data_IF_867708095596
#
_entry.id   IF_867708095596
#
_cell.length_a   1.000
_cell.length_b   1.000
_cell.length_c   1.000
_cell.angle_alpha   90.00
_cell.angle_beta   90.00
_cell.angle_gamma   90.00
#
_symmetry.space_group_name_H-M   'P 1'
#
loop_
_entity.id
_entity.type
_entity.pdbx_description
1 polymer ?
#
# COMPACT_ATOMS: atom_id res chain seq x y z
N UNK A 1 3.51 -17.90 22.41
CA UNK A 1 2.33 -18.68 22.09
C UNK A 1 2.52 -18.93 20.61
N UNK A 2 2.54 -20.10 19.49
CA UNK A 2 2.36 -20.03 18.12
C UNK A 2 0.85 -19.51 17.95
N UNK A 3 0.90 -18.71 16.88
CA UNK A 3 -0.14 -18.12 16.98
C UNK A 3 -1.15 -18.85 15.41
N UNK A 4 -1.99 -19.77 16.17
CA UNK A 4 -2.75 -20.16 14.84
C UNK A 4 -3.29 -19.22 13.86
N UNK A 5 -3.35 -20.37 12.72
CA UNK A 5 -4.23 -19.09 11.41
C UNK A 5 -5.49 -19.57 12.10
N UNK A 6 -6.57 -18.60 11.61
CA UNK A 6 -8.33 -18.75 11.72
C UNK A 6 -8.49 -20.20 11.16
N UNK A 7 -8.18 -20.31 10.25
CA UNK A 7 -8.89 -21.42 9.08
C UNK A 7 -7.86 -22.98 10.01
N UNK A 8 -6.72 -23.22 10.05
CA UNK A 8 -6.50 -23.96 11.25
C UNK A 8 -7.48 -24.24 12.29
N UNK A 9 -7.71 -23.22 13.40
CA UNK A 9 -8.50 -23.53 14.23
C UNK A 9 -9.58 -24.01 13.97
N UNK A 10 -10.37 -23.11 13.15
CA UNK A 10 -11.86 -23.74 12.73
C UNK A 10 -11.91 -25.30 12.03
N UNK A 11 -11.02 -25.35 11.17
CA UNK A 11 -10.52 -26.90 10.96
C UNK A 11 -10.79 -27.96 11.74
N UNK A 12 -9.85 -27.73 12.99
CA UNK A 12 -9.37 -28.60 14.01
C UNK A 12 -10.64 -28.82 14.58
N UNK A 13 -11.37 -27.51 15.25
CA UNK A 13 -12.92 -27.64 15.88
C UNK A 13 -14.05 -28.34 14.41
N UNK A 14 -14.06 -28.06 13.64
CA UNK A 14 -14.95 -29.23 12.55
C UNK A 14 -14.38 -30.49 12.37
N UNK A 15 -13.54 -31.22 12.24
CA UNK A 15 -12.92 -32.35 12.64
C UNK A 15 -13.41 -32.96 13.85
N UNK A 16 -13.01 -31.80 15.16
CA UNK A 16 -13.75 -32.68 16.38
C UNK A 16 -15.10 -33.41 16.20
N UNK A 17 -15.64 -32.02 16.13
CA UNK A 17 -17.73 -31.77 15.87
C UNK A 17 -17.78 -32.82 15.15
N UNK A 18 -17.28 -33.40 13.93
CA UNK A 18 -17.71 -34.45 12.96
C UNK A 18 -17.29 -35.74 13.92
N UNK A 19 -16.12 -36.04 14.51
CA UNK A 19 -15.64 -37.43 15.44
C UNK A 19 -16.67 -37.35 16.19
N UNK A 20 -16.76 -36.41 17.31
CA UNK A 20 -18.19 -36.60 18.14
C UNK A 20 -19.50 -37.00 17.13
N UNK A 21 -19.66 -36.27 16.92
CA UNK A 21 -21.26 -37.04 15.64
C UNK A 21 -20.91 -37.98 15.14
N UNK A 22 -19.92 -39.04 14.99
CA UNK A 22 -19.73 -39.89 14.43
C UNK A 22 -19.79 -41.13 15.57
N UNK A 23 -19.23 -40.76 17.10
CA UNK A 23 -19.21 -41.39 18.18
C UNK A 23 -20.75 -41.44 19.39
N UNK A 24 -21.30 -40.52 18.84
CA UNK A 24 -22.79 -39.86 19.21
C UNK A 24 -23.08 -40.58 20.44
N UNK A 25 -23.32 -41.87 20.42
CA UNK A 25 -24.31 -42.78 21.26
C UNK A 25 -23.44 -43.44 22.09
N UNK A 26 -21.94 -43.35 22.69
CA UNK A 26 -21.08 -43.49 23.75
C UNK A 26 -20.70 -42.08 24.20
N UNK A 27 -21.25 -40.81 23.54
CA UNK A 27 -20.45 -39.81 23.79
C UNK A 27 -21.96 -38.37 24.16
N UNK A 28 -23.05 -39.35 24.56
CA UNK A 28 -24.20 -38.49 24.89
C UNK A 28 -24.17 -37.55 25.95
N UNK A 29 -23.06 -38.09 27.17
CA UNK A 29 -22.97 -36.90 28.24
C UNK A 29 -22.47 -35.60 28.03
N UNK A 30 -21.78 -35.66 26.74
CA UNK A 30 -20.70 -34.32 25.80
C UNK A 30 -21.80 -33.77 25.04
N UNK A 31 -23.02 -33.70 24.52
CA UNK A 31 -23.37 -33.66 23.37
C UNK A 31 -23.98 -32.20 23.87
N UNK A 32 -24.35 -31.30 24.73
CA UNK A 32 -24.21 -30.43 25.37
C UNK A 32 -22.89 -29.22 25.11
N UNK A 33 -21.91 -29.85 25.15
CA UNK A 33 -20.62 -29.03 24.81
C UNK A 33 -20.11 -29.00 23.34
N UNK A 34 -20.65 -29.98 22.76
CA UNK A 34 -20.98 -30.78 21.02
C UNK A 34 -21.66 -29.00 20.69
N UNK A 35 -23.05 -28.89 20.89
CA UNK A 35 -24.17 -28.16 20.66
C UNK A 35 -23.40 -26.54 20.56
N UNK A 36 -22.26 -26.50 22.00
CA UNK A 36 -21.89 -24.96 22.09
C UNK A 36 -20.98 -24.97 21.41
N UNK A 37 -19.67 -26.06 20.84
CA UNK A 37 -18.81 -25.59 20.00
C UNK A 37 -19.34 -25.42 18.63
N UNK A 38 -20.75 -26.10 18.05
CA UNK A 38 -21.35 -26.15 16.96
C UNK A 38 -21.65 -24.76 16.74
N UNK A 39 -22.18 -24.03 17.44
CA UNK A 39 -22.71 -22.65 17.99
C UNK A 39 -21.58 -21.66 17.82
N UNK A 40 -20.08 -21.55 18.51
CA UNK A 40 -19.21 -21.12 18.42
C UNK A 40 -18.86 -20.77 16.83
N UNK A 41 -18.63 -21.73 16.29
CA UNK A 41 -17.84 -22.26 15.11
C UNK A 41 -18.78 -21.42 14.43
N UNK A 42 -19.77 -21.55 14.15
CA UNK A 42 -20.84 -20.46 13.10
C UNK A 42 -20.67 -19.28 13.57
N UNK A 43 -20.79 -18.87 15.15
CA UNK A 43 -20.44 -17.28 15.15
C UNK A 43 -18.85 -16.86 14.81
N UNK A 44 -18.18 -17.21 15.18
CA UNK A 44 -16.95 -17.00 14.30
C UNK A 44 -16.26 -17.17 13.24
N UNK A 45 -17.28 -17.82 12.39
CA UNK A 45 -17.34 -17.48 10.90
C UNK A 45 -17.94 -16.21 10.96
N UNK A 46 -19.33 -16.05 10.96
CA UNK A 46 -19.78 -14.67 11.28
C UNK A 46 -19.13 -13.53 11.47
N UNK A 47 -18.62 -13.81 12.18
CA UNK A 47 -17.30 -12.38 12.71
C UNK A 47 -16.14 -12.46 11.77
N UNK A 48 -15.47 -13.69 11.33
CA UNK A 48 -14.87 -13.50 10.63
C UNK A 48 -14.75 -12.56 9.04
N UNK A 49 -16.32 -13.15 8.94
CA UNK A 49 -16.62 -12.66 7.26
C UNK A 49 -16.85 -10.57 7.46
N UNK A 50 -17.76 -10.59 8.94
CA UNK A 50 -17.62 -9.18 8.90
C UNK A 50 -16.25 -8.43 8.79
N UNK A 51 -15.49 -9.08 9.86
CA UNK A 51 -13.99 -8.38 10.11
C UNK A 51 -13.50 -8.48 8.48
N UNK A 52 -13.67 -9.24 7.57
CA UNK A 52 -12.87 -8.87 6.17
C UNK A 52 -13.38 -7.77 5.41
N UNK A 53 -15.28 -7.80 5.46
CA UNK A 53 -15.98 -6.74 4.94
C UNK A 53 -15.35 -5.18 5.71
N UNK A 54 -15.60 -5.30 6.94
CA UNK A 54 -14.88 -3.68 7.93
C UNK A 54 -13.05 -3.54 7.43
N UNK A 55 -12.58 -4.71 7.03
CA UNK A 55 -10.99 -4.54 6.36
C UNK A 55 -11.18 -3.49 5.13
N UNK A 56 -12.11 -4.76 4.09
CA UNK A 56 -12.01 -3.84 2.67
C UNK A 56 -12.63 -2.48 2.94
N UNK A 57 -13.90 -2.07 3.92
CA UNK A 57 -14.53 -0.99 3.71
C UNK A 57 -13.64 0.32 4.36
N UNK A 58 -12.62 -0.05 5.36
CA UNK A 58 -11.42 0.42 5.99
C UNK A 58 -10.79 1.36 4.71
N UNK A 59 -10.17 0.03 3.96
CA UNK A 59 -9.06 0.39 2.87
C UNK A 59 -9.81 1.10 1.92
N UNK A 60 -11.05 1.40 1.41
CA UNK A 60 -11.61 1.99 0.50
C UNK A 60 -11.45 3.55 1.04
N UNK A 61 -12.02 3.79 2.26
CA UNK A 61 -12.68 5.03 3.09
C UNK A 61 -10.95 5.87 3.31
N UNK A 62 -9.67 4.91 3.22
CA UNK A 62 -8.42 5.37 3.17
C UNK A 62 -8.55 6.29 1.73
N UNK A 63 -8.36 5.02 0.92
CA UNK A 63 -8.21 5.88 -0.64
C UNK A 63 -9.00 7.13 -0.79
N UNK A 64 -10.78 7.23 -0.34
CA UNK A 64 -11.49 8.18 -0.73
C UNK A 64 -10.78 9.21 -0.10
N UNK A 65 -10.54 9.06 1.08
CA UNK A 65 -9.93 10.25 1.63
C UNK A 65 -8.50 10.95 1.09
N UNK A 66 -7.53 10.04 0.78
CA UNK A 66 -6.66 10.55 0.11
C UNK A 66 -6.71 11.26 -0.93
N UNK A 67 -7.65 10.54 -1.93
CA UNK A 67 -8.40 10.89 -3.36
C UNK A 67 -8.72 12.64 -3.00
N UNK A 68 -9.46 12.74 -2.20
CA UNK A 68 -10.17 13.65 -1.58
C UNK A 68 -9.37 14.99 -1.05
N UNK A 69 -8.37 14.73 0.01
CA UNK A 69 -6.85 15.47 0.29
C UNK A 69 -6.27 15.87 -1.20
N UNK A 70 -5.97 14.71 -1.94
CA UNK A 70 -5.31 15.51 -3.23
C UNK A 70 -5.93 16.31 -3.90
N UNK A 71 -7.08 15.93 -4.09
CA UNK A 71 -7.95 16.77 -4.97
C UNK A 71 -8.07 18.48 -3.89
N UNK A 72 -8.40 18.02 -3.17
CA UNK A 72 -8.36 19.77 -2.29
C UNK A 72 -7.53 20.29 -2.26
N UNK A 73 -6.20 19.40 -1.96
CA UNK A 73 -4.78 20.21 -2.41
C UNK A 73 -4.72 21.01 -3.86
N UNK A 74 -4.45 20.66 -5.01
CA UNK A 74 -4.93 20.77 -6.17
C UNK A 74 -5.79 22.15 -6.13
N UNK A 75 -7.08 21.83 -5.31
CA UNK A 75 -7.88 23.27 -6.15
C UNK A 75 -7.50 24.07 -5.18
N UNK A 76 -6.98 24.05 -3.73
CA UNK A 76 -6.63 25.25 -3.23
C UNK A 76 -5.42 26.01 -3.08
N UNK A 77 -4.70 25.25 -4.54
CA UNK A 77 -2.95 25.70 -4.89
C UNK A 77 -3.26 26.65 -6.40
N UNK A 78 -4.28 26.18 -6.82
CA UNK A 78 -5.16 26.55 -8.26
C UNK A 78 -5.83 27.92 -7.73
N UNK A 79 -6.69 28.10 -6.35
CA UNK A 79 -7.20 29.00 -6.06
C UNK A 79 -6.22 30.07 -5.18
N UNK A 80 -5.08 29.60 -4.28
CA UNK A 80 -4.22 30.57 -4.36
C UNK A 80 -3.58 31.37 -5.44
N UNK A 81 -3.00 30.64 -6.68
CA UNK A 81 -2.55 31.26 -7.92
C UNK A 81 -3.66 31.81 -8.83
N UNK A 82 -4.88 31.97 -8.29
CA UNK A 82 -6.09 32.49 -9.03
C UNK A 82 -5.61 34.02 -8.48
N UNK A 83 -5.97 33.75 -6.61
CA UNK A 83 -5.86 34.93 -5.73
C UNK A 83 -4.01 36.24 -6.21
N UNK A 84 -2.92 35.33 -6.58
CA UNK A 84 -1.88 36.10 -6.93
C UNK A 84 -2.05 37.12 -8.00
N UNK A 85 -2.88 36.22 -9.43
CA UNK A 85 -2.82 36.76 -10.31
C UNK A 85 -3.57 38.11 -10.67
N UNK A 86 -5.00 37.63 -9.26
CA UNK A 86 -5.69 39.14 -9.34
C UNK A 86 -5.16 40.23 -8.79
N UNK A 87 -4.25 39.91 -7.55
CA UNK A 87 -3.89 41.04 -6.55
C UNK A 87 -2.46 41.45 -7.20
N UNK A 88 -2.06 40.55 -7.84
CA UNK A 88 -0.26 40.95 -8.01
C UNK A 88 0.45 40.38 -6.97
N UNK A 89 1.88 39.85 -7.05
CA UNK A 89 2.96 39.06 -6.58
C UNK A 89 3.13 39.54 -5.48
N UNK A 90 3.18 40.96 -5.19
CA UNK A 90 3.67 41.88 -4.18
C UNK A 90 2.30 42.50 -3.33
N UNK A 91 1.26 42.66 -3.47
CA UNK A 91 0.20 43.40 -3.25
C UNK A 91 -0.20 42.48 -1.62
N UNK A 92 0.02 43.86 -0.53
CA UNK A 92 0.09 43.06 0.73
C UNK A 92 -1.33 42.85 1.13
N UNK A 93 -2.59 43.08 -0.01
CA UNK A 93 -3.69 42.10 0.06
C UNK A 93 -3.90 40.40 0.37
N UNK A 94 -2.53 40.13 -0.23
CA UNK A 94 -1.76 38.16 -0.31
C UNK A 94 -1.94 38.16 1.10
N UNK A 95 -1.44 38.63 2.28
CA UNK A 95 -1.73 38.38 3.51
C UNK A 95 -3.02 38.47 4.78
N UNK A 96 -4.01 38.73 3.92
CA UNK A 96 -5.52 38.82 4.40
C UNK A 96 -5.90 37.45 3.84
N UNK A 97 -5.68 36.90 3.21
CA UNK A 97 -5.66 35.15 2.40
C UNK A 97 -4.46 34.13 3.23
N UNK A 98 -3.79 34.94 4.08
CA UNK A 98 -2.61 34.26 4.87
C UNK A 98 -1.22 33.93 3.76
N UNK A 99 -1.81 34.43 2.66
CA UNK A 99 -0.56 33.93 1.37
C UNK A 99 0.42 35.04 1.48
N UNK A 100 1.81 34.28 1.52
CA UNK A 100 3.19 34.87 1.59
C UNK A 100 3.51 35.81 0.25
N UNK A 101 3.57 37.58 0.58
CA UNK A 101 4.07 37.90 -0.51
C UNK A 101 5.41 38.15 -1.13
N UNK A 102 5.70 38.10 -2.13
CA UNK A 102 7.19 37.65 -2.68
C UNK A 102 7.58 39.28 -2.11
N UNK A 103 8.37 39.19 -1.84
CA UNK A 103 9.43 40.69 -1.29
C UNK A 103 10.92 39.83 -1.60
N UNK A 104 11.39 40.39 -3.02
CA UNK A 104 12.44 39.58 -3.25
C UNK A 104 13.46 40.24 -2.59
N UNK A 105 14.24 38.92 -2.16
CA UNK A 105 15.42 39.09 -1.05
C UNK A 105 16.49 39.82 -2.09
N UNK A 106 17.31 40.19 -1.03
CA UNK A 106 18.42 40.80 -1.89
C UNK A 106 19.38 39.79 -2.01
N UNK A 107 19.76 39.49 -3.36
CA UNK A 107 21.04 38.73 -3.56
C UNK A 107 22.06 39.31 -3.06
N UNK A 108 22.80 38.97 -2.12
CA UNK A 108 24.18 38.86 -1.63
C UNK A 108 25.04 38.63 -2.45
N UNK A 109 25.51 39.88 -3.60
CA UNK A 109 26.55 39.10 -4.73
C UNK A 109 27.88 38.76 -4.07
N UNK A 110 27.86 37.74 -3.97
CA UNK A 110 29.38 37.05 -3.61
C UNK A 110 30.43 37.56 -5.06
N UNK A 111 31.14 38.42 -4.23
CA UNK A 111 32.62 39.13 -5.18
C UNK A 111 33.39 37.77 -5.46
N UNK A 112 33.51 37.92 -7.08
CA UNK A 112 34.81 37.03 -7.75
C UNK A 112 36.06 37.83 -7.10
N UNK A 113 36.74 36.92 -6.81
CA UNK A 113 38.19 37.23 -6.38
C UNK A 113 38.90 35.67 -6.85
N UNK A 114 39.36 35.45 -7.76
CA UNK A 114 41.09 35.40 -8.07
C UNK A 114 40.89 33.58 -7.96
N UNK A 115 41.43 32.49 -8.77
CA UNK A 115 41.78 31.55 -8.91
C UNK A 115 43.42 31.00 -8.11
N UNK A 116 44.25 30.10 -7.38
CA UNK A 116 45.66 29.84 -7.77
C UNK A 116 45.77 28.93 -8.41
N UNK A 117 47.10 28.62 -9.18
CA UNK A 117 47.19 27.85 -10.30
C UNK A 117 47.79 26.28 -10.02
N UNK A 118 47.44 25.66 -10.58
CA UNK A 118 47.91 23.81 -10.36
C UNK A 118 49.47 23.82 -10.33
N UNK A 119 50.19 23.46 -10.25
CA UNK A 119 51.36 22.44 -10.12
C UNK A 119 51.61 21.38 -9.54
N UNK A 120 52.03 20.28 -10.52
CA UNK A 120 52.54 19.21 -10.00
C UNK A 120 52.11 17.70 -10.63
N UNK A 121 52.36 17.06 -11.73
CA UNK A 121 52.32 16.23 -12.04
C UNK A 121 52.86 15.02 -11.57
N UNK A 122 52.73 13.81 -11.48
CA UNK A 122 53.67 12.39 -11.89
C UNK A 122 52.78 11.28 -12.06
N UNK A 123 52.85 10.68 -13.47
CA UNK A 123 52.77 9.97 -14.08
C UNK A 123 52.34 8.29 -13.40
N UNK A 124 51.56 7.87 -14.16
CA UNK A 124 50.22 6.07 -13.73
C UNK A 124 51.09 5.18 -13.91
N UNK A 125 50.22 4.10 -13.69
CA UNK A 125 50.49 3.00 -14.16
C UNK A 125 49.37 1.98 -14.09
N UNK A 126 48.97 1.66 -15.06
CA UNK A 126 47.40 0.86 -15.26
C UNK A 126 47.60 -0.69 -14.32
N UNK A 127 46.28 -1.14 -14.57
CA UNK A 127 45.36 -1.97 -13.69
C UNK A 127 45.32 -3.26 -13.00
N UNK A 128 44.22 -4.02 -12.87
CA UNK A 128 43.51 -3.90 -11.61
C UNK A 128 43.30 -5.12 -11.11
N UNK A 129 42.92 -5.22 -9.45
CA UNK A 129 41.56 -6.54 -9.67
C UNK A 129 40.22 -6.22 -9.22
N UNK A 130 39.50 -7.42 -9.59
CA UNK A 130 38.27 -7.25 -9.65
C UNK A 130 37.64 -6.72 -7.80
N UNK A 131 36.99 -6.78 -7.48
CA UNK A 131 35.79 -7.14 -6.72
C UNK A 131 34.59 -7.04 -6.78
N UNK A 132 33.28 -7.59 -7.19
CA UNK A 132 32.37 -8.02 -7.10
C UNK A 132 31.76 -7.67 -6.03
N UNK A 133 30.44 -7.17 -5.88
CA UNK A 133 29.63 -7.28 -4.99
C UNK A 133 29.00 -8.75 -5.21
N UNK A 134 28.49 -9.21 -3.81
CA UNK A 134 27.72 -10.76 -3.78
C UNK A 134 26.42 -10.01 -4.20
N UNK A 135 26.26 -11.21 -5.22
CA UNK A 135 24.60 -11.79 -5.65
C UNK A 135 23.97 -11.63 -4.45
N UNK A 136 22.89 -11.29 -4.05
CA UNK A 136 22.00 -11.47 -2.76
C UNK A 136 20.47 -10.26 -2.99
N UNK A 137 20.41 -10.26 -4.05
CA UNK A 137 18.85 -10.19 -3.77
C UNK A 137 18.03 -10.32 -4.62
N UNK A 138 16.98 -11.13 -4.52
CA UNK A 138 15.86 -11.67 -5.45
C UNK A 138 14.98 -10.92 -5.63
N UNK A 139 15.03 -10.34 -7.14
CA UNK A 139 13.73 -9.67 -7.72
C UNK A 139 12.53 -10.37 -6.53
N UNK A 140 11.32 -10.15 -6.15
CA UNK A 140 10.26 -10.53 -6.20
C UNK A 140 9.61 -10.85 -7.52
N UNK A 141 9.08 -12.38 -8.11
CA UNK A 141 8.26 -12.60 -9.20
C UNK A 141 7.40 -11.50 -9.91
N UNK A 142 7.59 -10.71 -10.62
CA UNK A 142 6.38 -10.31 -11.83
C UNK A 142 5.77 -11.15 -11.84
N UNK A 143 4.56 -11.38 -11.07
CA UNK A 143 3.49 -12.51 -11.80
C UNK A 143 2.81 -12.26 -13.08
N UNK A 144 3.38 -12.69 -14.21
CA UNK A 144 2.63 -12.50 -15.44
C UNK A 144 2.08 -13.10 -15.70
N UNK A 145 0.91 -12.31 -16.11
CA UNK A 145 -0.92 -12.66 -16.12
C UNK A 145 -0.69 -13.61 -17.28
N UNK A 146 -0.79 -14.83 -16.63
CA UNK A 146 -1.11 -15.83 -17.95
C UNK A 146 -2.89 -15.35 -17.76
N UNK A 147 -3.13 -14.94 -19.22
CA UNK A 147 -4.41 -15.13 -20.04
C UNK A 147 -5.10 -16.34 -20.20
N UNK A 148 -6.02 -17.24 -20.14
CA UNK A 148 -6.46 -17.91 -20.47
C UNK A 148 -6.75 -17.79 -21.88
N UNK A 149 -6.46 -18.06 -23.12
CA UNK A 149 -7.34 -18.24 -24.47
C UNK A 149 -8.75 -18.82 -24.03
N UNK A 150 -9.62 -18.05 -23.65
CA UNK A 150 -11.01 -19.04 -23.76
C UNK A 150 -11.34 -19.13 -25.59
N UNK A 151 -11.47 -20.70 -25.93
CA UNK A 151 -11.74 -20.44 -27.19
C UNK A 151 -13.36 -20.15 -27.66
N UNK A 152 -12.95 -19.29 -28.71
CA UNK A 152 -14.32 -18.82 -29.16
C UNK A 152 -14.71 -20.06 -30.65
N UNK A 153 -15.71 -20.68 -30.42
CA UNK A 153 -15.88 -22.16 -31.01
C UNK A 153 -16.96 -21.41 -31.60
N UNK A 154 -17.08 -20.58 -32.85
CA UNK A 154 -17.82 -20.31 -33.75
C UNK A 154 -18.83 -21.36 -33.78
N UNK A 155 -20.23 -20.99 -33.40
CA UNK A 155 -20.93 -22.02 -34.24
C UNK A 155 -21.61 -21.21 -35.56
N UNK A 156 -21.09 -22.38 -37.05
CA UNK A 156 -21.43 -22.06 -38.22
C UNK A 156 -22.63 -22.69 -38.30
N UNK A 157 -24.20 -21.43 -38.51
CA UNK A 157 -24.98 -21.90 -38.99
C UNK A 157 -25.02 -21.90 -40.57
N UNK A 158 -25.41 -23.05 -40.93
CA UNK A 158 -25.67 -23.14 -42.12
C UNK A 158 -27.21 -23.01 -42.13
N UNK A 159 -27.64 -22.36 -43.57
CA UNK A 159 -28.82 -21.67 -44.01
C UNK A 159 -29.45 -23.43 -45.22
#
# INVERSE_FOLDING_TARGET
>A
MPNKAFADVITEWAKLLATVAANKDDLQSVDSYRQQLEAEVTTARAANVRQSTALAEAQQATRDLEASLKQGHELADKLRFGIKSKYGKRSEKLKEFGLKVFRGGKRKKSASGTPPPQGGSTQGTSPPPQVGPPQGASPPPVATKTAPQGATSEPHNPS
#
